data_IF_526624605276
#
_entry.id   IF_526624605276
#
_cell.length_a   1.000
_cell.length_b   1.000
_cell.length_c   1.000
_cell.angle_alpha   90.00
_cell.angle_beta   90.00
_cell.angle_gamma   90.00
#
_symmetry.space_group_name_H-M   'P 1'
#
loop_
_entity.id
_entity.type
_entity.pdbx_description
1 polymer ?
#
# COMPACT_ATOMS: atom_id res chain seq x y z
N UNK A 1 -9.30 3.31 17.66
CA UNK A 1 -9.66 3.90 16.34
C UNK A 1 -9.87 2.76 14.84
N UNK A 2 -11.56 2.59 14.38
CA UNK A 2 -11.53 1.52 13.63
C UNK A 2 -10.69 1.37 12.24
N UNK A 3 -10.68 0.10 12.10
CA UNK A 3 -9.20 -0.10 10.76
C UNK A 3 -10.25 0.83 9.31
N UNK A 4 -9.79 1.57 8.46
CA UNK A 4 -10.37 1.85 7.27
C UNK A 4 -10.02 1.75 5.72
N UNK A 5 -11.64 0.88 5.57
CA UNK A 5 -11.32 0.38 4.30
C UNK A 5 -11.19 1.95 3.33
N UNK A 6 -10.24 2.01 2.56
CA UNK A 6 -10.23 2.78 1.18
C UNK A 6 -10.54 2.28 0.00
N UNK A 7 -11.69 2.84 -0.34
CA UNK A 7 -12.83 2.78 -1.40
C UNK A 7 -11.80 3.36 -2.51
N UNK A 8 -11.95 3.25 -3.92
CA UNK A 8 -12.17 4.16 -4.91
C UNK A 8 -12.06 5.52 -5.04
N UNK A 9 -13.28 5.76 -4.14
CA UNK A 9 -13.41 7.13 -3.77
C UNK A 9 -12.51 8.01 -3.13
N UNK A 10 -12.62 7.28 -2.04
CA UNK A 10 -11.32 7.51 -1.19
C UNK A 10 -9.98 7.99 -1.68
N UNK A 11 -9.51 7.18 -2.42
CA UNK A 11 -8.33 7.68 -3.39
C UNK A 11 -8.12 8.51 -4.20
N UNK A 12 -9.45 8.76 -4.91
CA UNK A 12 -9.50 9.71 -6.01
C UNK A 12 -9.54 10.80 -5.18
N UNK A 13 -9.96 10.90 -3.82
CA UNK A 13 -10.21 12.31 -3.05
C UNK A 13 -8.99 12.88 -2.45
N UNK A 14 -8.20 11.94 -2.13
CA UNK A 14 -6.68 12.47 -1.51
C UNK A 14 -5.70 12.22 -3.12
N UNK A 15 -6.12 11.88 -3.95
CA UNK A 15 -5.36 12.10 -5.30
C UNK A 15 -5.75 13.67 -5.98
N UNK A 16 -7.20 13.69 -5.74
CA UNK A 16 -7.32 15.22 -5.83
C UNK A 16 -6.86 16.19 -5.21
N UNK A 17 -7.06 16.37 -3.42
CA UNK A 17 -7.01 16.97 -2.98
C UNK A 17 -5.42 17.77 -2.84
N UNK A 18 -4.27 16.31 -2.84
CA UNK A 18 -3.09 16.64 -2.83
C UNK A 18 -2.17 16.57 -4.19
N UNK A 19 -3.29 17.11 -5.15
CA UNK A 19 -3.25 16.92 -6.40
C UNK A 19 -1.83 16.32 -7.05
N UNK A 20 -1.72 14.90 -7.16
CA UNK A 20 -0.80 13.60 -6.83
C UNK A 20 -1.11 13.09 -8.49
N UNK A 21 -0.14 13.61 -9.21
CA UNK A 21 0.23 13.04 -10.62
C UNK A 21 0.16 12.03 -11.06
N UNK A 22 -0.25 10.79 -10.85
CA UNK A 22 0.14 9.40 -11.32
C UNK A 22 0.42 8.75 -12.42
N UNK A 23 1.58 8.25 -12.97
CA UNK A 23 2.04 8.20 -14.59
C UNK A 23 2.12 6.59 -14.32
N UNK A 24 1.85 5.98 -15.70
CA UNK A 24 2.53 4.77 -16.34
C UNK A 24 3.90 4.52 -16.00
N UNK A 25 4.12 3.72 -15.35
CA UNK A 25 5.30 3.07 -14.50
C UNK A 25 5.72 3.46 -13.11
N UNK A 26 4.69 4.40 -12.76
CA UNK A 26 5.39 5.00 -11.20
C UNK A 26 5.21 3.94 -10.17
N UNK A 27 6.05 4.17 -9.20
CA UNK A 27 5.24 2.88 -7.95
C UNK A 27 4.69 4.14 -6.66
N UNK A 28 3.58 3.51 -6.93
CA UNK A 28 2.62 4.06 -5.79
C UNK A 28 2.63 3.98 -4.17
N UNK A 29 2.95 4.80 -3.06
CA UNK A 29 3.49 4.47 -1.99
C UNK A 29 2.59 5.11 -1.42
N UNK A 30 1.52 4.13 -0.11
CA UNK A 30 0.63 4.42 0.94
C UNK A 30 1.20 4.76 2.17
N UNK A 31 1.26 5.89 2.28
CA UNK A 31 1.28 5.80 3.99
C UNK A 31 -0.10 5.39 4.77
N UNK A 32 -0.57 4.58 5.59
CA UNK A 32 -1.44 4.00 6.37
C UNK A 32 -1.34 4.01 7.94
N UNK A 33 -0.38 4.62 8.24
CA UNK A 33 0.08 4.70 9.87
C UNK A 33 0.32 2.94 10.35
N UNK A 34 0.23 1.94 9.91
CA UNK A 34 0.15 0.82 10.73
C UNK A 34 1.72 0.28 11.62
N UNK A 35 2.69 1.11 10.54
CA UNK A 35 4.00 0.63 11.20
C UNK A 35 4.57 1.44 12.12
N UNK A 36 3.44 2.56 12.50
CA UNK A 36 4.11 4.14 13.08
C UNK A 36 3.40 3.30 14.66
N UNK A 37 2.25 2.96 13.90
CA UNK A 37 1.84 2.53 15.42
C UNK A 37 2.30 1.23 16.32
N UNK A 38 2.86 0.10 15.31
CA UNK A 38 3.89 -0.71 15.69
C UNK A 38 4.89 -0.25 16.36
N UNK A 39 5.43 0.54 15.86
CA UNK A 39 6.95 1.26 16.43
C UNK A 39 6.71 2.01 17.89
N UNK A 40 5.59 2.70 18.14
CA UNK A 40 4.61 2.99 19.32
C UNK A 40 4.57 1.90 20.31
N UNK A 41 4.24 1.07 20.16
CA UNK A 41 3.93 -0.09 21.10
C UNK A 41 5.25 -0.60 22.05
N UNK A 42 6.59 -0.35 20.88
CA UNK A 42 7.89 -0.14 21.73
C UNK A 42 8.22 -1.71 22.21
N UNK A 43 8.24 -2.81 21.28
CA UNK A 43 8.49 -3.83 21.74
C UNK A 43 7.19 -4.71 22.54
N UNK A 44 6.33 -4.03 22.65
CA UNK A 44 4.85 -4.91 23.37
C UNK A 44 3.52 -4.57 22.45
N UNK A 45 3.87 -4.99 21.23
CA UNK A 45 2.94 -5.03 20.29
C UNK A 45 1.18 -5.90 20.69
N UNK A 46 0.19 -4.89 20.59
CA UNK A 46 -1.25 -5.87 20.74
C UNK A 46 -1.40 -6.16 19.70
N UNK A 47 -2.04 -7.17 19.31
CA UNK A 47 -2.24 -7.83 18.10
C UNK A 47 -3.96 -7.31 18.00
N UNK A 48 -4.94 -7.17 18.77
CA UNK A 48 -5.78 -6.75 18.44
C UNK A 48 -5.94 -5.11 17.97
N UNK A 49 -5.26 -4.15 18.96
CA UNK A 49 -5.16 -2.67 18.59
C UNK A 49 -4.77 -2.75 16.96
N UNK A 50 -3.63 -3.31 16.63
CA UNK A 50 -2.90 -3.93 15.51
C UNK A 50 -3.81 -3.74 14.28
N UNK A 51 -4.75 -4.99 14.58
CA UNK A 51 -6.21 -5.70 13.52
C UNK A 51 -7.06 -4.57 13.34
N UNK A 52 -7.29 -3.39 14.38
CA UNK A 52 -7.74 -2.67 14.26
C UNK A 52 -7.34 -0.87 13.85
N UNK A 53 -6.07 -0.64 13.27
CA UNK A 53 -5.37 0.20 13.15
C UNK A 53 -4.97 0.84 11.58
N UNK A 54 -5.30 1.47 11.20
CA UNK A 54 -4.69 2.33 9.99
C UNK A 54 -5.45 1.70 9.11
N UNK A 55 -5.22 2.71 8.07
CA UNK A 55 -5.87 2.12 6.43
C UNK A 55 -5.31 0.72 5.61
N UNK A 56 -5.95 0.19 4.96
CA UNK A 56 -6.40 -0.68 4.14
C UNK A 56 -7.12 -0.41 3.15
N UNK A 57 -6.24 -0.88 1.21
CA UNK A 57 -6.93 -1.04 0.04
C UNK A 57 -8.39 -1.40 0.38
N UNK A 58 -9.50 -1.39 0.21
CA UNK A 58 -10.68 -2.37 -0.22
C UNK A 58 -10.56 -2.88 -1.49
N UNK A 59 -9.64 -4.33 -1.51
CA UNK A 59 -9.50 -5.52 -2.59
C UNK A 59 -11.18 -5.59 -3.27
N UNK A 60 -12.34 -5.71 -2.57
CA UNK A 60 -13.67 -5.63 -3.36
C UNK A 60 -14.12 -4.62 -3.78
N UNK A 61 -13.19 -3.49 -4.34
CA UNK A 61 -13.83 -2.51 -4.85
C UNK A 61 -13.42 -2.69 -5.91
N UNK A 62 -14.46 -2.79 -6.91
CA UNK A 62 -14.38 -3.48 -8.78
C UNK A 62 -13.46 -2.15 -9.30
N UNK A 63 -13.79 -0.76 -8.87
CA UNK A 63 -13.46 0.64 -9.78
C UNK A 63 -12.05 1.01 -8.94
N UNK A 64 -11.89 0.60 -8.31
CA UNK A 64 -10.29 0.59 -6.91
C UNK A 64 -9.65 -0.57 -8.18
N UNK A 65 -9.89 -1.60 -8.47
CA UNK A 65 -8.71 -2.89 -8.75
C UNK A 65 -8.65 -2.41 -10.65
N UNK A 66 -9.96 -1.39 -10.92
CA UNK A 66 -9.50 -1.04 -12.16
C UNK A 66 -8.74 0.50 -12.23
N UNK A 67 -9.03 1.16 -11.71
CA UNK A 67 -7.58 2.07 -11.43
C UNK A 67 -6.02 1.55 -11.25
N UNK A 68 -6.08 0.42 -10.39
CA UNK A 68 -4.79 -0.19 -10.90
C UNK A 68 -4.22 -0.83 -11.99
N UNK A 69 -5.24 -1.30 -12.65
CA UNK A 69 -5.33 -1.67 -14.17
C UNK A 69 -5.24 -0.56 -15.02
N UNK A 70 -5.29 0.65 -15.02
CA UNK A 70 -5.65 1.27 -16.09
C UNK A 70 -4.78 2.87 -15.56
N UNK A 71 -4.15 2.53 -14.31
CA UNK A 71 -3.07 3.60 -14.13
C UNK A 71 -1.72 3.36 -15.11
N UNK A 72 -1.52 1.74 -15.38
CA UNK A 72 -0.02 1.52 -15.99
C UNK A 72 0.64 1.13 -14.54
N UNK A 73 0.70 1.42 -13.48
CA UNK A 73 1.63 1.50 -12.38
C UNK A 73 2.68 0.21 -12.23
N UNK A 74 3.80 0.22 -11.84
CA UNK A 74 5.00 -0.75 -12.07
C UNK A 74 5.11 -1.78 -10.48
N UNK A 75 4.50 -0.83 -9.29
CA UNK A 75 3.83 -1.52 -8.02
C UNK A 75 3.08 -0.94 -7.26
N UNK A 76 2.66 -1.30 -6.37
CA UNK A 76 1.70 -0.90 -5.16
C UNK A 76 3.02 -1.07 -3.66
N UNK A 77 2.98 -0.11 -2.73
CA UNK A 77 4.07 -0.26 -2.06
C UNK A 77 3.20 0.95 -0.63
N UNK A 78 2.78 -0.03 0.83
CA UNK A 78 2.80 0.53 2.02
C UNK A 78 3.03 0.13 3.18
N UNK A 79 3.08 0.94 4.05
CA UNK A 79 3.72 0.54 5.13
C UNK A 79 2.16 0.03 6.52
N UNK A 80 1.71 -1.09 5.84
CA UNK A 80 0.31 -1.82 6.49
C UNK A 80 0.94 -3.35 6.12
N UNK A 81 0.28 -4.07 6.64
CA UNK A 81 0.61 -5.92 7.07
C UNK A 81 0.13 -6.38 5.71
N UNK A 82 -0.58 -5.99 4.58
CA UNK A 82 -0.50 -6.69 3.18
C UNK A 82 -1.40 -5.64 2.06
N UNK A 83 -1.32 -4.15 2.19
CA UNK A 83 -1.74 -3.47 0.79
C UNK A 83 -3.35 -2.87 0.90
N UNK A 84 -3.89 -4.52 0.67
CA UNK A 84 -5.72 -4.39 1.25
C UNK A 84 -5.52 -5.23 2.59
N UNK A 85 -7.17 -4.88 3.19
CA UNK A 85 -7.64 -5.11 3.85
C UNK A 85 -7.96 -6.93 3.94
N UNK A 86 -6.91 -7.07 5.35
CA UNK A 86 -6.92 -8.96 6.03
C UNK A 86 -7.82 -8.85 6.90
N UNK A 87 -9.11 -10.18 7.13
CA UNK A 87 -9.13 -10.49 5.87
C UNK A 87 -9.87 -9.25 5.03
N UNK A 88 -10.10 -10.27 3.63
CA UNK A 88 -10.76 -8.98 3.00
C UNK A 88 -12.34 -9.30 3.27
N UNK A 89 -13.54 -7.93 3.04
CA UNK A 89 -14.19 -7.49 3.11
C UNK A 89 -15.49 -9.27 2.87
N UNK A 90 -16.47 -9.31 3.24
CA UNK A 90 -17.41 -10.62 3.42
C UNK A 90 -17.99 -10.31 1.83
N UNK A 91 -18.04 -10.99 0.94
CA UNK A 91 -18.76 -11.69 -0.12
C UNK A 91 -18.98 -12.88 -0.55
N UNK A 92 -20.26 -13.18 -1.39
CA UNK A 92 -21.25 -14.07 -1.61
C UNK A 92 -20.06 -15.39 -2.29
N UNK A 93 -20.29 -16.57 -2.21
CA UNK A 93 -19.34 -17.73 -2.59
C UNK A 93 -18.07 -17.71 -2.30
N UNK A 94 -17.52 -18.33 -3.72
CA UNK A 94 -16.21 -18.88 -3.35
C UNK A 94 -15.50 -17.75 -4.29
N UNK A 95 -14.47 -17.23 -3.42
CA UNK A 95 -13.47 -15.97 -3.56
C UNK A 95 -12.83 -15.34 -3.10
N UNK A 96 -11.43 -14.98 -3.63
CA UNK A 96 -9.89 -14.69 -3.12
C UNK A 96 -10.14 -14.44 -1.87
N UNK A 97 -9.58 -14.82 -0.69
CA UNK A 97 -9.04 -13.84 0.55
C UNK A 97 -8.53 -12.26 0.45
N UNK A 98 -7.98 -12.76 -0.61
CA UNK A 98 -6.89 -11.17 -1.10
C UNK A 98 -7.37 -10.91 -2.40
N UNK A 99 -8.15 -10.38 -2.49
CA UNK A 99 -8.43 -10.01 -3.78
C UNK A 99 -7.82 -9.04 -4.58
N UNK A 100 -7.13 -8.15 -3.83
CA UNK A 100 -6.19 -6.95 -4.38
C UNK A 100 -4.86 -7.42 -4.89
N UNK A 101 -4.49 -8.62 -3.85
CA UNK A 101 -3.22 -9.24 -4.11
C UNK A 101 -3.30 -10.70 -5.56
N UNK A 102 -4.69 -11.12 -5.30
CA UNK A 102 -4.42 -12.13 -6.36
C UNK A 102 -5.47 -10.73 -8.15
N UNK A 103 -5.27 -9.73 -7.73
CA UNK A 103 -5.54 -8.60 -8.84
C UNK A 103 -3.74 -8.63 -9.91
N UNK A 104 -3.28 -7.89 -8.57
CA UNK A 104 -1.82 -7.34 -8.97
C UNK A 104 -1.25 -8.52 -9.20
N UNK A 105 -1.04 -9.23 -8.64
CA UNK A 105 -0.15 -10.33 -8.59
C UNK A 105 0.13 -11.15 -10.16
N UNK A 106 -1.56 -12.08 -10.01
CA UNK A 106 -1.43 -13.16 -10.94
C UNK A 106 -2.30 -12.49 -12.16
N UNK A 107 -2.87 -11.52 -12.01
CA UNK A 107 -3.48 -10.44 -13.02
C UNK A 107 -2.41 -9.68 -14.02
N UNK A 108 -2.24 -8.86 -13.41
CA UNK A 108 -1.33 -7.57 -13.82
C UNK A 108 0.11 -8.00 -14.07
N UNK A 109 0.90 -9.02 -13.13
CA UNK A 109 2.01 -8.73 -12.55
C UNK A 109 2.39 -7.67 -11.89
N UNK A 110 2.21 -7.16 -11.21
CA UNK A 110 2.06 -5.62 -10.60
C UNK A 110 2.57 -6.38 -8.57
N UNK A 111 3.83 -6.34 -8.24
CA UNK A 111 4.36 -6.53 -7.33
C UNK A 111 4.03 -5.73 -6.58
N UNK A 112 3.69 -6.64 -5.17
CA UNK A 112 3.23 -5.72 -3.61
C UNK A 112 4.51 -5.22 -2.71
N UNK A 113 5.04 -4.19 -2.02
CA UNK A 113 5.53 -3.58 -0.79
C UNK A 113 4.90 -3.69 0.15
N UNK A 114 5.41 -4.09 1.21
CA UNK A 114 4.32 -4.14 2.12
C UNK A 114 5.60 -4.09 3.99
N UNK A 115 5.00 -3.47 5.00
CA UNK A 115 5.35 -3.05 6.22
C UNK A 115 6.92 -2.23 5.77
N UNK A 116 6.20 -1.15 4.83
CA UNK A 116 7.75 0.00 4.69
C UNK A 116 7.44 1.45 5.81
N UNK A 117 8.54 1.69 6.25
CA UNK A 117 8.47 2.74 6.95
C UNK A 117 8.77 4.37 5.86
N UNK A 118 7.43 4.84 5.74
CA UNK A 118 7.24 5.59 5.06
C UNK A 118 7.09 7.01 5.80
N UNK A 119 6.77 7.21 6.79
CA UNK A 119 6.41 7.64 7.61
C UNK A 119 7.46 9.34 7.47
N UNK A 120 8.68 9.14 7.76
CA UNK A 120 9.03 10.66 7.72
C UNK A 120 9.92 11.17 6.92
N UNK A 121 9.62 10.34 5.45
CA UNK A 121 9.60 10.77 3.94
C UNK A 121 8.10 11.65 3.71
N UNK A 122 7.07 10.95 4.01
CA UNK A 122 5.57 11.72 4.36
C UNK A 122 5.40 12.94 4.55
N UNK A 123 6.01 13.11 6.12
CA UNK A 123 6.19 14.07 6.90
C UNK A 123 6.77 15.01 6.35
N UNK A 124 8.39 14.94 5.66
CA UNK A 124 8.72 15.94 4.82
C UNK A 124 8.54 16.27 3.18
N UNK A 125 7.58 15.23 2.68
CA UNK A 125 6.74 15.45 1.71
C UNK A 125 5.87 16.52 1.65
N UNK A 126 5.19 16.32 2.78
CA UNK A 126 3.88 17.25 3.13
C UNK A 126 4.73 18.36 3.24
N UNK A 127 5.01 19.23 3.77
CA UNK A 127 6.20 20.23 4.64
C UNK A 127 6.58 20.79 3.62
N UNK A 128 6.81 20.32 2.65
CA UNK A 128 7.20 20.58 1.05
C UNK A 128 7.05 20.83 -0.17
N UNK A 129 5.19 20.55 0.78
CA UNK A 129 4.21 20.58 -0.48
C UNK A 129 4.26 20.14 -1.96
N UNK A 130 4.88 18.38 -2.20
CA UNK A 130 5.21 17.43 -2.46
C UNK A 130 5.27 16.06 -2.66
N UNK A 131 4.53 15.58 -3.90
CA UNK A 131 3.87 14.38 -3.46
C UNK A 131 5.08 13.29 -4.63
N UNK A 132 6.29 13.43 -5.23
CA UNK A 132 7.11 12.88 -5.92
C UNK A 132 8.52 13.02 -5.88
N UNK A 133 8.99 11.41 -5.91
CA UNK A 133 10.48 11.33 -5.14
C UNK A 133 10.81 10.40 -5.89
N UNK A 134 12.30 10.23 -6.51
CA UNK A 134 13.12 8.82 -7.08
C UNK A 134 12.85 8.10 -6.07
N UNK A 135 12.58 6.75 -6.13
CA UNK A 135 12.46 5.74 -5.83
C UNK A 135 13.78 4.74 -6.18
N UNK A 136 14.65 3.67 -5.16
CA UNK A 136 15.38 2.95 -5.57
C UNK A 136 15.49 2.01 -4.72
N UNK A 137 14.53 0.72 -5.12
CA UNK A 137 14.08 -0.52 -4.07
C UNK A 137 14.52 -2.05 -4.40
N UNK A 138 15.92 -2.03 -5.15
CA UNK A 138 16.09 -3.11 -5.57
C UNK A 138 16.19 -4.62 -5.12
N UNK A 139 15.37 -5.74 -4.93
CA UNK A 139 15.30 -6.96 -4.28
C UNK A 139 16.53 -7.28 -4.20
N UNK A 140 17.06 -8.17 -3.18
CA UNK A 140 17.96 -9.21 -3.32
C UNK A 140 18.03 -10.36 -4.68
N UNK A 141 19.42 -10.63 -4.71
CA UNK A 141 18.98 -11.65 -5.65
C UNK A 141 18.84 -13.03 -4.98
N UNK A 142 18.10 -13.54 -4.98
CA UNK A 142 17.49 -14.76 -4.41
C UNK A 142 16.52 -15.60 -5.37
N UNK A 143 17.54 -16.57 -6.30
CA UNK A 143 16.83 -17.11 -7.28
C UNK A 143 15.67 -18.21 -6.44
N UNK A 144 14.70 -18.26 -7.11
CA UNK A 144 13.16 -19.45 -6.71
C UNK A 144 12.96 -18.79 -5.51
N UNK A 145 13.12 -17.63 -5.21
CA UNK A 145 12.41 -17.06 -4.38
C UNK A 145 10.82 -16.14 -4.82
N UNK A 146 9.83 -16.17 -3.94
CA UNK A 146 8.55 -15.48 -4.03
C UNK A 146 8.61 -14.02 -3.76
N UNK A 147 9.51 -13.71 -3.04
CA UNK A 147 9.73 -12.03 -2.41
C UNK A 147 10.82 -12.15 -2.28
N UNK A 148 11.84 -10.80 -1.76
CA UNK A 148 12.59 -10.28 -0.98
C UNK A 148 12.50 -9.35 -0.11
N UNK A 149 13.18 -9.00 0.74
CA UNK A 149 13.31 -7.63 1.70
C UNK A 149 14.02 -6.54 0.94
N UNK A 150 13.88 -5.63 1.08
CA UNK A 150 14.74 -4.62 0.35
C UNK A 150 14.85 -3.21 1.75
N UNK A 151 15.72 -2.63 0.90
CA UNK A 151 16.41 -1.37 1.98
C UNK A 151 15.82 -0.30 1.05
N UNK A 152 14.57 0.25 1.13
CA UNK A 152 14.10 1.25 -0.63
C UNK A 152 14.41 2.52 -0.08
N UNK A 153 15.16 2.82 -0.88
CA UNK A 153 15.90 4.77 -0.74
C UNK A 153 14.96 5.74 -1.35
N UNK A 154 14.36 6.93 -0.81
CA UNK A 154 13.58 7.56 -1.31
C UNK A 154 14.81 8.73 -1.31
N UNK A 155 15.22 9.15 -2.79
CA UNK A 155 15.74 10.81 -2.94
C UNK A 155 14.67 12.07 -3.56
N UNK A 156 14.57 12.71 -3.07
CA UNK A 156 13.79 14.17 -2.99
C UNK A 156 14.19 15.39 -3.47
#
# INVERSE_FOLDING_TARGET
MDRRHVSHEDLQAVIAEDAIDVRPGDIVVFRTGFTEAVMAMNRQPDKEILDATGSVLDGRDTRLLNWITDSGIAALCADNYAVEGLPAREALGRRPSLPLHQHCLFKLGVPLAELWWVKDLADYLGQEGRTAFLLTAPPLRLPGAVGSPTTPIATT
#
